data_IF_953968875371
#
_entry.id   IF_953968875371
#
_cell.length_a   1.000
_cell.length_b   1.000
_cell.length_c   1.000
_cell.angle_alpha   90.00
_cell.angle_beta   90.00
_cell.angle_gamma   90.00
#
_symmetry.space_group_name_H-M   'P 1'
#
loop_
_entity.id
_entity.type
_entity.pdbx_description
1 polymer ?
#
# COMPACT_ATOMS: atom_id res chain seq x y z
N UNK A 1 17.44 -1.76 -10.28
CA UNK A 1 18.49 -2.62 -8.95
C UNK A 1 18.69 -3.84 -9.22
N UNK A 2 19.64 -4.00 -8.87
CA UNK A 2 19.94 -5.15 -8.65
C UNK A 2 20.52 -6.19 -7.58
N UNK A 3 20.17 -7.34 -7.36
CA UNK A 3 19.52 -8.19 -6.33
C UNK A 3 20.75 -9.09 -6.54
N UNK A 4 21.73 -9.14 -5.30
CA UNK A 4 23.21 -9.78 -5.64
C UNK A 4 22.91 -11.25 -4.10
N UNK A 5 23.29 -12.06 -4.45
CA UNK A 5 23.89 -13.27 -3.63
C UNK A 5 25.39 -13.34 -3.65
N UNK A 6 26.04 -13.28 -2.73
CA UNK A 6 27.80 -13.53 -2.29
C UNK A 6 27.77 -15.01 -2.07
N UNK A 7 28.45 -16.06 -2.58
CA UNK A 7 29.36 -17.03 -1.75
C UNK A 7 30.41 -16.68 -0.56
N UNK A 8 30.77 -17.42 0.19
CA UNK A 8 29.98 -18.76 0.54
C UNK A 8 28.91 -18.53 1.35
N UNK A 9 28.69 -17.56 2.17
CA UNK A 9 27.36 -17.21 3.14
C UNK A 9 26.55 -17.05 2.67
N UNK A 10 26.14 -16.83 1.29
CA UNK A 10 24.84 -16.09 0.66
C UNK A 10 24.61 -14.79 1.34
N UNK A 11 25.52 -14.25 1.24
CA UNK A 11 25.30 -12.24 1.87
C UNK A 11 24.44 -11.82 0.60
N UNK A 12 23.22 -11.45 0.87
CA UNK A 12 22.16 -10.54 -0.09
C UNK A 12 22.66 -9.31 0.28
N UNK A 13 23.02 -8.45 -0.84
CA UNK A 13 23.46 -7.30 -1.68
C UNK A 13 22.55 -6.71 -2.31
N UNK A 14 21.69 -5.53 -2.25
CA UNK A 14 20.72 -4.75 -3.29
C UNK A 14 21.75 -3.48 -3.63
N UNK A 15 22.24 -3.49 -4.85
CA UNK A 15 22.53 -2.64 -5.37
C UNK A 15 21.34 -1.45 -6.35
N UNK A 16 21.45 -0.21 -6.19
CA UNK A 16 20.61 0.81 -6.26
C UNK A 16 21.89 1.57 -7.14
N UNK A 17 21.46 1.63 -8.63
CA UNK A 17 21.93 3.29 -9.38
C UNK A 17 21.16 3.93 -9.91
N UNK A 18 21.60 5.25 -9.10
CA UNK A 18 20.96 7.07 -9.20
C UNK A 18 21.69 7.26 -9.78
N UNK A 19 20.99 8.79 -10.65
CA UNK A 19 21.63 9.43 -11.41
C UNK A 19 22.43 10.52 -10.32
N UNK A 20 23.48 11.42 -10.23
CA UNK A 20 23.55 12.06 -9.36
C UNK A 20 22.56 13.48 -8.53
N UNK A 21 21.91 13.59 -9.71
CA UNK A 21 20.94 14.47 -9.09
C UNK A 21 19.50 13.83 -8.39
N UNK A 22 19.06 12.58 -8.88
CA UNK A 22 18.27 11.70 -7.88
C UNK A 22 18.67 11.86 -6.94
N UNK A 23 20.47 11.13 -6.50
CA UNK A 23 20.26 10.85 -5.40
C UNK A 23 19.51 11.73 -4.08
N UNK A 24 18.99 12.76 -4.31
CA UNK A 24 18.97 13.65 -3.01
C UNK A 24 17.60 12.93 -2.72
N UNK A 25 16.58 12.09 -3.26
CA UNK A 25 15.45 11.60 -3.24
C UNK A 25 15.87 9.98 -2.85
N UNK A 26 16.08 10.05 -1.72
CA UNK A 26 16.30 8.87 -0.71
C UNK A 26 15.44 8.92 0.63
N UNK A 27 14.97 7.74 1.27
CA UNK A 27 14.24 7.02 1.62
C UNK A 27 15.26 7.14 3.21
N UNK A 28 16.02 6.18 3.49
CA UNK A 28 17.39 6.11 4.27
C UNK A 28 18.34 7.52 4.15
N UNK A 29 19.26 7.60 5.52
CA UNK A 29 19.74 8.27 5.71
C UNK A 29 21.05 7.36 5.41
N UNK A 30 22.02 7.68 4.48
CA UNK A 30 22.89 6.98 3.16
C UNK A 30 24.57 7.37 3.77
N UNK A 31 25.38 6.71 4.67
CA UNK A 31 26.90 6.52 4.86
C UNK A 31 27.76 6.97 3.56
N UNK A 32 28.36 7.72 3.17
CA UNK A 32 29.15 7.48 1.94
C UNK A 32 30.38 7.11 1.87
N UNK A 33 30.78 5.67 1.61
CA UNK A 33 31.82 5.20 1.40
C UNK A 33 33.17 5.50 1.26
N UNK A 34 32.60 6.21 -0.70
CA UNK A 34 33.39 6.97 -1.30
C UNK A 34 32.74 7.38 -2.48
N UNK A 35 33.18 8.74 -2.72
CA UNK A 35 32.69 9.78 -3.81
C UNK A 35 33.88 10.60 -4.53
N UNK A 36 33.73 11.30 -5.47
CA UNK A 36 34.37 12.01 -6.78
C UNK A 36 34.59 13.64 -6.22
N UNK A 37 35.18 14.36 -5.03
CA UNK A 37 35.39 15.60 -4.67
C UNK A 37 34.82 15.38 -3.34
N UNK A 38 33.59 15.60 -3.40
CA UNK A 38 32.58 16.27 -2.16
C UNK A 38 30.61 15.99 -3.33
N UNK A 39 30.94 15.88 -4.56
CA UNK A 39 29.79 15.17 -4.85
C UNK A 39 28.40 15.07 -4.40
N UNK A 40 28.77 14.04 -3.93
CA UNK A 40 27.57 12.93 -3.71
C UNK A 40 27.30 13.83 -1.87
N UNK A 41 28.34 13.94 -1.02
CA UNK A 41 28.03 15.04 -0.05
C UNK A 41 27.03 16.19 -0.27
N UNK A 42 27.75 16.78 -1.01
CA UNK A 42 27.06 17.67 -1.65
C UNK A 42 25.47 17.72 -1.91
N UNK A 43 25.02 16.87 -2.87
CA UNK A 43 23.51 16.78 -2.77
C UNK A 43 23.05 16.03 -2.08
N UNK A 44 23.81 15.26 -1.12
CA UNK A 44 22.91 14.66 -0.09
C UNK A 44 22.47 15.50 0.79
N UNK A 45 23.11 16.93 1.32
CA UNK A 45 22.88 17.93 1.74
C UNK A 45 21.92 18.74 1.52
N UNK A 46 21.14 18.67 0.37
CA UNK A 46 19.96 19.53 0.25
C UNK A 46 18.75 19.12 0.05
N UNK A 47 18.52 17.71 1.26
CA UNK A 47 17.25 17.31 1.47
C UNK A 47 17.96 16.42 2.24
N UNK A 48 16.64 16.33 3.66
CA UNK A 48 16.37 15.01 4.61
C UNK A 48 16.02 14.21 3.48
N UNK A 49 16.47 12.74 4.39
CA UNK A 49 15.57 11.54 3.63
C UNK A 49 14.63 11.71 4.41
N UNK A 50 13.52 10.70 3.15
CA UNK A 50 11.94 10.69 3.79
C UNK A 50 11.01 9.38 3.17
N UNK A 51 10.40 9.06 3.84
CA UNK A 51 9.75 7.84 3.23
C UNK A 51 8.45 8.77 2.55
N UNK A 52 8.16 8.10 1.44
CA UNK A 52 6.68 8.95 0.93
C UNK A 52 5.57 8.58 1.37
N UNK A 53 4.77 9.28 2.39
CA UNK A 53 3.56 9.61 2.39
C UNK A 53 2.33 8.70 2.01
N UNK A 54 1.35 8.39 2.43
CA UNK A 54 0.21 8.33 1.44
C UNK A 54 -0.52 9.33 1.48
N UNK A 55 -0.88 9.68 0.07
CA UNK A 55 -1.80 10.81 -0.26
C UNK A 55 -3.42 10.01 -0.21
N UNK A 56 -4.42 10.71 0.84
CA UNK A 56 -5.66 10.56 1.08
C UNK A 56 -6.87 10.75 0.31
N UNK A 57 -6.25 11.97 -0.14
CA UNK A 57 -7.45 12.15 -1.13
C UNK A 57 -6.92 11.46 -2.76
N UNK A 58 -5.93 11.32 -3.12
CA UNK A 58 -5.54 10.75 -4.19
C UNK A 58 -6.04 9.36 -3.68
N UNK A 59 -6.30 8.51 -3.02
CA UNK A 59 -6.83 7.16 -2.38
C UNK A 59 -8.38 7.14 -2.27
N UNK A 60 -9.19 8.17 -1.72
CA UNK A 60 -10.34 8.42 -2.12
C UNK A 60 -11.03 8.80 -3.32
N UNK A 61 -10.17 9.28 -4.33
CA UNK A 61 -10.49 9.70 -5.64
C UNK A 61 -10.85 8.00 -6.29
N UNK A 62 -10.27 7.55 -5.67
CA UNK A 62 -9.79 6.01 -6.70
C UNK A 62 -10.74 4.81 -6.01
N UNK A 63 -10.91 4.75 -4.39
CA UNK A 63 -10.86 3.95 -3.41
C UNK A 63 -12.46 2.95 -3.98
N UNK A 64 -14.00 3.81 -4.63
CA UNK A 64 -14.95 3.73 -5.08
C UNK A 64 -14.69 2.61 -6.40
N UNK A 65 -14.28 3.45 -7.33
CA UNK A 65 -13.79 2.52 -8.69
C UNK A 65 -12.97 1.67 -8.66
N UNK A 66 -12.09 1.17 -7.75
CA UNK A 66 -11.55 0.01 -7.22
C UNK A 66 -12.59 -0.98 -6.88
N UNK A 67 -13.12 -0.71 -5.77
CA UNK A 67 -14.66 -1.25 -5.10
C UNK A 67 -15.35 -1.98 -6.15
N UNK A 68 -15.54 -1.47 -7.43
CA UNK A 68 -16.32 -1.41 -8.50
C UNK A 68 -15.10 -2.83 -9.48
N UNK A 69 -14.39 -2.23 -9.47
CA UNK A 69 -13.78 -3.60 -10.16
C UNK A 69 -12.99 -4.47 -9.24
N UNK A 70 -13.25 -4.81 -8.37
CA UNK A 70 -13.20 -5.99 -7.56
C UNK A 70 -14.02 -7.10 -7.69
N UNK A 71 -14.98 -6.04 -7.51
CA UNK A 71 -16.92 -6.22 -7.82
C UNK A 71 -17.01 -6.98 -9.01
N UNK A 72 -17.02 -6.52 -10.05
CA UNK A 72 -16.82 -7.09 -11.58
C UNK A 72 -15.99 -8.26 -11.89
N UNK A 73 -14.52 -7.76 -11.29
CA UNK A 73 -13.81 -9.54 -10.94
C UNK A 73 -14.32 -10.47 -11.04
N UNK A 74 -14.64 -10.67 -9.60
CA UNK A 74 -15.38 -11.52 -9.45
C UNK A 74 -16.66 -11.80 -9.69
N UNK A 75 -17.54 -11.19 -10.47
CA UNK A 75 -18.90 -11.44 -11.17
C UNK A 75 -18.34 -12.13 -12.41
N UNK A 76 -17.04 -12.14 -12.75
CA UNK A 76 -16.55 -12.98 -14.52
C UNK A 76 -15.79 -13.74 -13.65
N UNK A 77 -15.76 -14.19 -12.26
CA UNK A 77 -14.97 -15.55 -12.04
C UNK A 77 -13.28 -14.99 -11.96
N UNK A 78 -12.98 -13.83 -12.13
CA UNK A 78 -11.41 -14.01 -12.06
C UNK A 78 -11.62 -13.35 -10.95
N UNK A 79 -10.76 -15.06 -10.13
CA UNK A 79 -11.03 -15.01 -9.12
C UNK A 79 -9.36 -14.23 -8.32
N UNK A 80 -8.09 -14.94 -9.24
CA UNK A 80 -6.62 -14.91 -8.55
C UNK A 80 -6.32 -13.37 -9.23
N UNK A 81 -6.89 -12.86 -9.80
CA UNK A 81 -6.95 -11.21 -10.23
C UNK A 81 -7.15 -10.81 -9.26
N UNK A 82 -8.54 -10.72 -8.64
CA UNK A 82 -9.17 -10.15 -7.05
C UNK A 82 -8.56 -10.39 -5.86
N UNK A 83 -8.10 -11.90 -5.73
CA UNK A 83 -7.34 -12.28 -5.43
C UNK A 83 -5.50 -11.45 -4.98
N UNK A 84 -5.38 -11.00 -5.94
CA UNK A 84 -4.06 -9.73 -5.99
C UNK A 84 -4.46 -8.21 -6.21
N UNK A 85 -5.50 -8.04 -6.83
CA UNK A 85 -6.17 -6.93 -5.87
C UNK A 85 -6.28 -6.70 -4.51
N UNK A 86 -6.86 -7.61 -3.79
CA UNK A 86 -7.10 -7.47 -2.54
C UNK A 86 -5.54 -7.03 -1.95
N UNK A 87 -4.40 -7.78 -2.47
CA UNK A 87 -3.31 -7.46 -1.87
C UNK A 87 -2.80 -6.05 -2.38
N UNK A 88 -3.13 -5.59 -3.28
CA UNK A 88 -3.05 -4.16 -4.23
C UNK A 88 -3.88 -3.36 -2.98
N UNK A 89 -4.81 -3.30 -2.64
CA UNK A 89 -5.18 -2.58 -1.26
C UNK A 89 -4.98 -2.61 -0.05
N UNK A 90 -4.09 -3.94 0.47
CA UNK A 90 -3.55 -3.98 1.58
C UNK A 90 -2.33 -3.00 1.65
N UNK A 91 -1.22 -3.00 0.61
CA UNK A 91 -0.41 -2.57 0.44
C UNK A 91 -0.03 -1.66 0.10
N UNK A 92 -1.00 -0.60 -0.56
CA UNK A 92 -0.88 1.02 -0.66
C UNK A 92 -1.87 1.52 -0.59
N UNK A 93 -3.31 0.92 0.25
CA UNK A 93 -4.27 1.81 0.82
C UNK A 93 -4.39 1.51 2.14
N UNK A 94 -4.59 0.22 2.78
CA UNK A 94 -5.31 0.52 3.73
C UNK A 94 -3.62 0.66 5.28
N UNK A 95 -2.93 -0.26 4.85
CA UNK A 95 -1.99 -0.30 6.16
C UNK A 95 -1.28 1.13 5.59
N UNK A 96 -0.60 1.28 4.54
CA UNK A 96 -0.25 2.90 4.61
C UNK A 96 -1.26 3.79 5.59
N UNK A 97 -2.28 4.20 5.31
CA UNK A 97 -3.15 4.49 6.17
C UNK A 97 -3.33 4.54 7.37
N UNK A 98 -2.61 3.11 7.94
CA UNK A 98 -2.92 3.17 9.54
C UNK A 98 -1.80 3.16 10.09
N UNK A 99 -0.53 2.88 9.19
CA UNK A 99 0.33 3.35 9.79
C UNK A 99 1.02 4.97 9.74
N UNK A 100 0.68 5.67 9.10
CA UNK A 100 0.12 6.95 8.29
C UNK A 100 -0.33 7.77 9.79
N UNK A 101 -1.60 7.47 10.30
CA UNK A 101 -2.45 7.63 11.24
C UNK A 101 -1.45 7.33 12.54
N UNK A 102 -0.86 6.22 12.78
CA UNK A 102 -0.24 5.88 13.97
C UNK A 102 1.28 6.70 14.09
N UNK A 103 1.26 7.57 12.90
CA UNK A 103 2.97 8.34 13.14
C UNK A 103 4.01 7.33 12.72
N UNK A 104 3.70 5.85 12.20
CA UNK A 104 4.56 4.79 12.01
C UNK A 104 5.15 5.14 10.54
N UNK A 105 6.90 5.13 9.72
CA UNK A 105 6.48 4.74 8.33
C UNK A 105 5.87 4.02 7.45
N UNK A 106 5.03 4.21 6.73
CA UNK A 106 4.06 3.90 5.94
C UNK A 106 4.58 2.65 4.66
N UNK A 107 5.32 1.76 4.95
CA UNK A 107 5.53 0.55 4.58
C UNK A 107 5.13 -0.27 3.77
N UNK A 108 3.33 0.04 3.72
CA UNK A 108 3.38 -1.37 3.03
C UNK A 108 2.33 -1.99 4.10
N UNK A 109 2.40 -3.54 4.36
CA UNK A 109 2.35 -4.52 5.09
C UNK A 109 3.72 -4.56 5.96
N UNK A 110 4.88 -4.34 5.48
CA UNK A 110 6.02 -5.06 6.31
C UNK A 110 5.77 -4.80 7.87
N UNK A 111 5.98 -6.27 8.32
CA UNK A 111 5.83 -6.05 9.78
C UNK A 111 4.47 -5.81 11.06
N UNK A 112 3.23 -5.44 10.13
CA UNK A 112 2.39 -5.00 10.71
C UNK A 112 2.11 -5.74 11.71
N UNK A 113 1.90 -6.72 11.90
CA UNK A 113 1.63 -7.90 13.06
C UNK A 113 2.32 -7.24 13.97
N UNK A 114 3.50 -6.65 14.23
CA UNK A 114 4.11 -6.22 15.30
C UNK A 114 3.80 -4.60 15.67
N UNK A 115 3.57 -4.04 14.56
CA UNK A 115 3.69 -2.66 14.37
C UNK A 115 2.34 -1.83 14.92
N UNK A 116 1.35 -2.51 14.55
CA UNK A 116 0.10 -2.54 14.85
C UNK A 116 -1.03 -3.62 15.12
N UNK A 117 -0.81 -4.62 15.73
CA UNK A 117 -1.26 -5.60 16.25
C UNK A 117 -2.91 -5.78 15.91
N UNK A 118 -3.61 -5.00 16.52
CA UNK A 118 -5.32 -4.58 16.66
C UNK A 118 -5.72 -4.40 15.03
N UNK A 119 -5.10 -3.67 14.29
CA UNK A 119 -5.45 -3.56 12.98
C UNK A 119 -5.03 -4.48 11.89
N UNK A 120 -3.92 -5.25 12.69
CA UNK A 120 -3.29 -6.56 11.69
C UNK A 120 -4.25 -7.53 12.05
N UNK A 121 -4.98 -7.89 12.96
CA UNK A 121 -6.46 -8.50 13.39
C UNK A 121 -7.37 -8.22 12.26
N UNK A 122 -7.67 -6.93 12.12
CA UNK A 122 -8.50 -6.53 11.04
C UNK A 122 -8.18 -6.64 9.94
N UNK A 123 -7.12 -6.12 9.46
CA UNK A 123 -6.38 -6.53 7.60
C UNK A 123 -6.37 -8.14 7.39
N UNK A 124 -6.09 -9.08 8.88
CA UNK A 124 -5.91 -10.58 8.09
C UNK A 124 -7.46 -11.34 8.10
N UNK A 125 -8.85 -10.27 8.19
CA UNK A 125 -10.25 -10.36 7.98
C UNK A 125 -10.02 -9.98 6.38
N UNK A 126 -8.97 -9.63 5.60
CA UNK A 126 -8.78 -9.12 4.22
C UNK A 126 -7.91 -10.61 3.46
N UNK A 127 -8.05 -11.40 3.67
CA UNK A 127 -7.29 -12.29 3.52
C UNK A 127 -8.37 -13.26 2.97
N UNK A 128 -7.90 -14.06 1.94
CA UNK A 128 -9.43 -14.66 0.72
C UNK A 128 -8.52 -15.77 0.11
N UNK A 129 -9.26 -17.00 0.21
CA UNK A 129 -9.04 -18.04 -0.78
C UNK A 129 -9.86 -17.63 -1.80
N UNK A 130 -9.01 -18.59 -3.07
CA UNK A 130 -9.55 -18.21 -4.58
C UNK A 130 -11.14 -18.88 -4.77
N UNK A 131 -11.58 -18.43 -4.04
CA UNK A 131 -13.31 -18.86 -3.87
C UNK A 131 -14.55 -17.79 -4.20
N UNK A 132 -15.30 -17.40 -4.27
CA UNK A 132 -16.39 -16.69 -4.75
C UNK A 132 -16.48 -15.67 -3.59
N UNK A 133 -17.13 -16.94 -2.57
CA UNK A 133 -17.85 -16.28 -1.26
C UNK A 133 -16.77 -15.48 -0.54
N UNK A 134 -15.27 -16.28 -0.57
CA UNK A 134 -14.40 -15.39 0.59
C UNK A 134 -13.55 -14.14 0.14
N UNK A 135 -13.65 -14.20 -1.25
CA UNK A 135 -13.19 -12.88 -1.87
C UNK A 135 -14.24 -11.56 -1.57
N UNK A 136 -15.71 -12.18 -1.68
CA UNK A 136 -16.61 -11.15 -1.53
C UNK A 136 -16.61 -10.89 0.01
N UNK A 137 -16.28 -11.43 0.89
CA UNK A 137 -15.82 -11.69 2.35
C UNK A 137 -14.92 -10.73 2.66
N UNK A 138 -13.53 -10.81 1.81
CA UNK A 138 -12.34 -9.61 2.19
C UNK A 138 -12.93 -8.52 1.31
N UNK A 139 -13.58 -8.52 0.16
CA UNK A 139 -13.67 -7.18 -0.08
C UNK A 139 -14.62 -6.16 0.56
N UNK A 140 -16.02 -6.83 1.38
CA UNK A 140 -16.75 -6.38 2.18
C UNK A 140 -15.76 -6.01 3.24
N UNK A 141 -14.36 -6.68 4.05
CA UNK A 141 -14.18 -6.36 4.82
C UNK A 141 -12.90 -5.04 4.48
N UNK A 142 -12.26 -5.03 3.04
CA UNK A 142 -11.31 -3.76 2.71
C UNK A 142 -12.64 -2.69 2.64
N UNK A 143 -13.72 -2.32 2.55
CA UNK A 143 -14.72 -1.45 2.19
C UNK A 143 -14.92 -1.05 3.83
N UNK A 144 -15.28 -1.67 4.65
CA UNK A 144 -15.17 -1.42 5.97
C UNK A 144 -13.71 -0.93 6.82
N UNK A 145 -12.86 -1.56 6.78
CA UNK A 145 -11.51 -0.66 7.12
C UNK A 145 -11.60 0.23 6.62
N UNK A 146 -11.58 1.24 5.09
CA UNK A 146 -10.98 2.23 4.47
C UNK A 146 -12.12 2.96 4.95
N UNK A 147 -13.34 2.88 4.90
CA UNK A 147 -14.42 3.92 6.11
C UNK A 147 -13.63 4.31 7.03
N UNK A 148 -13.45 3.08 7.97
CA UNK A 148 -13.26 3.44 9.34
C UNK A 148 -11.85 4.22 9.20
N UNK A 149 -10.53 4.17 8.45
CA UNK A 149 -9.32 4.83 8.41
C UNK A 149 -9.72 6.24 7.80
N UNK A 150 -10.57 6.57 6.63
CA UNK A 150 -11.15 7.51 6.12
C UNK A 150 -12.04 8.72 6.94
N UNK A 151 -12.55 8.19 7.99
CA UNK A 151 -13.18 9.19 8.78
C UNK A 151 -11.75 9.84 9.75
N UNK A 152 -10.42 9.46 10.03
CA UNK A 152 -9.64 10.24 10.64
C UNK A 152 -9.16 10.93 9.28
N UNK A 153 -9.36 11.30 8.20
CA UNK A 153 -8.70 12.08 7.34
C UNK A 153 -9.52 13.05 6.57
N UNK A 154 -8.58 14.75 6.39
CA UNK A 154 -9.05 15.53 5.95
C UNK A 154 -9.55 15.31 4.27
N UNK A 155 -10.42 14.67 3.54
CA UNK A 155 -10.82 14.30 2.37
C UNK A 155 -11.98 15.34 1.55
N UNK A 156 -12.03 15.37 0.32
CA UNK A 156 -12.97 15.76 0.24
C UNK A 156 -13.81 14.63 -0.77
N UNK A 157 -15.09 14.04 0.35
CA UNK A 157 -15.82 12.47 -0.15
C UNK A 157 -16.48 12.88 -1.55
N UNK A 158 -16.14 11.81 -1.97
CA UNK A 158 -17.18 11.66 -3.39
C UNK A 158 -18.26 10.28 -2.75
N UNK A 159 -19.39 10.75 -2.24
CA UNK A 159 -20.54 10.11 -1.90
C UNK A 159 -20.86 9.39 -2.61
N UNK A 160 -20.94 10.46 -4.01
CA UNK A 160 -21.79 9.40 -5.02
C UNK A 160 -21.31 8.02 -5.99
N UNK A 161 -20.32 8.14 -5.67
CA UNK A 161 -19.38 7.19 -6.48
C UNK A 161 -19.40 6.29 -5.08
N UNK A 162 -18.97 6.97 -3.97
CA UNK A 162 -19.23 5.60 -3.20
C UNK A 162 -20.33 4.77 -3.12
N UNK A 163 -21.85 5.46 -3.21
CA UNK A 163 -23.28 4.89 -3.33
C UNK A 163 -23.22 4.44 -4.40
N UNK A 164 -22.90 5.28 -5.73
CA UNK A 164 -23.04 3.78 -7.19
C UNK A 164 -22.33 2.73 -6.91
N UNK A 165 -20.52 2.65 -6.38
CA UNK A 165 -19.67 1.55 -6.18
C UNK A 165 -20.19 0.51 -5.35
N UNK A 166 -20.84 0.82 -4.32
CA UNK A 166 -21.05 0.02 -2.94
C UNK A 166 -22.77 -0.23 -3.71
N UNK A 167 -23.76 0.53 -3.91
CA UNK A 167 -24.71 -0.32 -4.79
C UNK A 167 -24.65 -1.27 -5.47
N UNK A 168 -23.83 -0.97 -6.52
CA UNK A 168 -23.38 -2.25 -7.14
C UNK A 168 -22.83 -3.71 -6.78
N UNK A 169 -21.85 -3.86 -5.71
CA UNK A 169 -21.77 -4.70 -5.27
C UNK A 169 -22.46 -5.45 -4.15
N UNK A 170 -23.13 -4.63 -3.53
CA UNK A 170 -24.33 -5.01 -3.00
C UNK A 170 -25.61 -5.48 -3.81
N UNK A 171 -26.09 -5.31 -4.89
CA UNK A 171 -26.90 -5.66 -6.03
C UNK A 171 -26.31 -6.99 -6.34
N UNK A 172 -24.86 -7.06 -6.65
CA UNK A 172 -24.49 -8.43 -7.01
C UNK A 172 -24.12 -9.44 -6.31
N UNK A 173 -23.59 -9.14 -4.90
CA UNK A 173 -23.32 -9.64 -3.61
C UNK A 173 -23.83 -9.66 -2.36
N UNK A 174 -24.78 -8.88 -2.25
CA UNK A 174 -25.84 -8.73 -1.14
C UNK A 174 -26.84 -9.89 -1.25
N UNK A 175 -27.14 -10.82 -0.09
CA UNK A 175 -27.97 -12.07 -0.02
C UNK A 175 -28.41 -12.19 -1.06
#
# INVERSE_FOLDING_TARGET
>A
MIVSIFAPDAIHVDFKFVSLPDAVNRVDDCAVLWEKGTLLTDVLATAVPAYPQPDPQWIEDRFWIWTHYAATKIARGEYFETLEFLSFLRQNVLSPLALKQAGLTPSGVRTIEKRLPEFAEKLAKTIATVEKQSLILAVKQCISLYLELRDNEVVERNDRAQELCYQYFQDKFGN
#
